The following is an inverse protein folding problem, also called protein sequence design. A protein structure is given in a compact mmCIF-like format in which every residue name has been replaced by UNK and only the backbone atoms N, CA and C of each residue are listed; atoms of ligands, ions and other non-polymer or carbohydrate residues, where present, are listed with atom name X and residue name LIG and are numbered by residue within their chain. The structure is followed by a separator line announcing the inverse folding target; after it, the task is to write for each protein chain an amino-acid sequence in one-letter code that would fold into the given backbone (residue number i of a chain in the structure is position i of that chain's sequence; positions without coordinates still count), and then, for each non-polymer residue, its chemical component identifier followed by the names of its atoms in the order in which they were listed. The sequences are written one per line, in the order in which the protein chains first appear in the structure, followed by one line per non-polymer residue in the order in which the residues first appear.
data_IF_840792959201
#
_entry.id   IF_840792959201
#
_cell.length_a   1.000
_cell.length_b   1.000
_cell.length_c   1.000
_cell.angle_alpha   90.00
_cell.angle_beta   90.00
_cell.angle_gamma   90.00
#
_symmetry.space_group_name_H-M   'P 1'
#
loop_
_entity.id
_entity.type
_entity.pdbx_description
1 polymer ?
#
# COMPACT_ATOMS: atom_id res chain seq x y z
N UNK A 1 21.08 57.20 8.29
CA UNK A 1 22.04 56.59 9.52
C UNK A 1 21.87 55.40 9.29
N UNK A 2 23.24 54.87 8.63
CA UNK A 2 23.80 53.85 8.14
C UNK A 2 23.89 52.55 9.03
N UNK A 3 23.16 51.52 9.83
CA UNK A 3 23.90 50.73 10.94
C UNK A 3 24.85 50.12 10.23
N UNK A 4 26.01 49.45 10.47
CA UNK A 4 26.75 48.62 10.32
C UNK A 4 27.11 47.38 11.43
N UNK A 5 26.35 46.51 10.97
CA UNK A 5 26.01 45.04 11.27
C UNK A 5 27.59 44.57 11.49
N UNK A 6 28.38 44.18 12.61
CA UNK A 6 29.54 43.70 12.96
C UNK A 6 29.24 42.57 12.98
N UNK A 7 29.10 41.22 12.85
CA UNK A 7 29.14 39.99 13.23
C UNK A 7 30.32 39.80 13.25
N UNK A 8 29.94 39.44 14.65
CA UNK A 8 31.36 38.71 15.45
C UNK A 8 31.28 37.34 15.20
N UNK A 9 32.61 36.51 15.21
CA UNK A 9 32.66 34.77 14.65
C UNK A 9 31.67 34.15 15.98
N UNK A 10 31.86 34.23 17.54
CA UNK A 10 31.23 33.84 18.37
C UNK A 10 29.58 33.84 17.76
N UNK A 11 29.16 34.72 17.33
CA UNK A 11 27.78 35.08 16.77
C UNK A 11 27.41 34.18 15.80
N UNK A 12 28.20 34.13 15.04
CA UNK A 12 28.16 32.71 13.60
C UNK A 12 27.85 31.55 14.49
N UNK A 13 28.96 31.16 15.10
CA UNK A 13 29.21 29.64 15.59
C UNK A 13 27.73 29.54 16.31
N UNK A 14 27.24 30.70 16.95
CA UNK A 14 26.20 30.60 17.96
C UNK A 14 24.65 30.32 16.92
N UNK A 15 24.58 31.52 16.08
CA UNK A 15 23.47 30.89 15.12
C UNK A 15 23.16 29.79 14.98
N UNK A 16 24.62 29.15 13.87
CA UNK A 16 23.96 27.85 13.53
C UNK A 16 23.94 26.40 14.58
N UNK A 17 24.45 26.81 15.79
CA UNK A 17 24.15 26.15 16.62
C UNK A 17 22.80 26.18 16.92
N UNK A 18 22.07 27.07 17.08
CA UNK A 18 20.58 27.55 17.10
C UNK A 18 19.82 26.79 15.94
N UNK A 19 20.31 26.49 14.32
CA UNK A 19 19.59 26.28 13.33
C UNK A 19 19.68 24.65 13.52
N UNK A 20 20.37 23.96 14.15
CA UNK A 20 20.32 22.26 14.34
C UNK A 20 19.57 21.99 14.98
N UNK A 21 18.92 22.83 16.07
CA UNK A 21 17.77 22.33 16.84
C UNK A 21 16.62 22.37 16.38
N UNK A 22 16.23 22.47 15.48
CA UNK A 22 14.77 23.16 15.17
C UNK A 22 14.85 22.56 13.99
N UNK A 23 15.13 21.33 13.55
CA UNK A 23 15.09 20.37 12.75
C UNK A 23 14.47 18.27 13.17
N UNK A 24 14.28 18.87 14.49
CA UNK A 24 13.04 18.18 14.88
C UNK A 24 12.15 17.45 14.35
N UNK A 25 12.27 17.01 12.44
CA UNK A 25 10.65 16.48 12.26
C UNK A 25 9.93 15.81 12.84
N UNK A 26 8.85 16.10 12.72
CA UNK A 26 8.01 15.35 13.49
C UNK A 26 7.60 14.24 12.33
N UNK A 27 8.49 13.47 12.15
CA UNK A 27 8.20 11.40 12.29
C UNK A 27 6.83 11.42 12.79
N UNK A 28 5.96 11.43 11.98
CA UNK A 28 4.61 11.04 12.34
C UNK A 28 5.00 9.47 12.44
N UNK A 29 5.66 8.70 13.40
CA UNK A 29 6.19 7.35 13.50
C UNK A 29 4.25 6.81 13.20
N UNK A 30 4.53 6.01 11.80
CA UNK A 30 3.27 5.10 11.79
C UNK A 30 2.48 4.88 13.10
N UNK A 31 1.53 5.16 13.66
CA UNK A 31 1.17 3.79 14.89
C UNK A 31 1.01 3.23 14.16
N UNK A 32 2.35 2.32 14.80
CA UNK A 32 2.07 0.92 15.08
C UNK A 32 0.72 -0.01 15.62
N UNK A 33 -0.50 0.25 15.24
CA UNK A 33 -1.31 -0.78 15.35
C UNK A 33 -0.44 -2.30 15.27
N UNK A 34 -0.19 -2.63 16.19
CA UNK A 34 0.09 -4.30 16.19
C UNK A 34 -0.57 -5.04 15.82
N UNK A 35 -0.48 -5.07 14.25
CA UNK A 35 -2.45 -5.74 13.59
C UNK A 35 -1.47 -7.22 13.47
N UNK A 36 -1.75 -7.92 13.94
CA UNK A 36 -1.81 -9.15 13.93
C UNK A 36 -3.09 -9.17 12.44
N UNK A 37 -1.72 -9.27 11.55
CA UNK A 37 -2.41 -9.75 10.25
C UNK A 37 -2.60 -10.88 9.90
N UNK A 38 -3.67 -11.11 9.72
CA UNK A 38 -3.90 -12.73 9.40
C UNK A 38 -3.49 -13.03 7.57
N UNK A 39 -2.13 -13.67 7.95
CA UNK A 39 -1.77 -14.07 6.44
C UNK A 39 -3.03 -14.57 5.32
N UNK A 40 -2.56 -13.91 4.06
CA UNK A 40 -2.75 -14.62 3.02
C UNK A 40 -2.29 -14.33 2.02
N UNK A 41 -2.43 -14.84 1.02
CA UNK A 41 -1.81 -15.67 -0.52
C UNK A 41 -2.25 -15.01 -1.67
N UNK A 42 -1.68 -14.10 -2.52
CA UNK A 42 -2.78 -14.41 -3.87
C UNK A 42 -1.79 -14.18 -4.96
N UNK A 43 -1.82 -14.92 -5.94
CA UNK A 43 -1.47 -14.76 -7.52
C UNK A 43 -1.93 -14.05 -7.84
N UNK A 44 -1.36 -12.87 -8.78
CA UNK A 44 -2.56 -11.92 -9.71
C UNK A 44 -1.24 -12.08 -11.02
N UNK A 45 -2.24 -12.15 -12.16
CA UNK A 45 -2.09 -12.41 -13.16
C UNK A 45 -2.26 -11.28 -14.25
N UNK A 46 -2.12 -10.46 -14.78
CA UNK A 46 -2.36 -9.81 -16.13
C UNK A 46 -2.61 -10.82 -17.13
N UNK A 47 -4.27 -10.80 -17.56
CA UNK A 47 -4.61 -10.78 -18.68
C UNK A 47 -4.47 -9.79 -19.65
N UNK A 48 -5.04 -10.19 -21.09
CA UNK A 48 -5.30 -9.19 -22.56
C UNK A 48 -6.93 -8.46 -22.15
N UNK A 49 -7.41 -9.11 -21.25
CA UNK A 49 -8.96 -8.10 -21.16
C UNK A 49 -9.35 -8.16 -19.87
N UNK A 50 -8.07 -8.58 -18.45
CA UNK A 50 -8.52 -8.17 -17.67
C UNK A 50 -7.20 -8.57 -16.49
N UNK A 51 -8.22 -9.25 -15.51
CA UNK A 51 -6.56 -9.73 -14.50
C UNK A 51 -7.39 -11.12 -14.01
N UNK A 52 -6.92 -11.66 -13.51
CA UNK A 52 -6.84 -13.30 -12.70
C UNK A 52 -6.15 -13.17 -11.45
N UNK A 53 -7.12 -13.71 -10.21
CA UNK A 53 -6.46 -13.68 -9.22
C UNK A 53 -6.77 -15.12 -8.71
N UNK A 54 -5.52 -15.90 -8.34
CA UNK A 54 -5.74 -17.01 -7.57
C UNK A 54 -5.12 -16.96 -5.95
N UNK A 55 -5.96 -17.20 -5.09
CA UNK A 55 -6.09 -17.02 -4.08
C UNK A 55 -5.47 -18.63 -3.44
N UNK A 56 -4.20 -18.90 -2.65
CA UNK A 56 -3.23 -19.77 -2.46
C UNK A 56 -3.78 -20.15 -0.77
N UNK A 57 -4.06 -18.98 -0.12
CA UNK A 57 -4.63 -19.10 1.59
C UNK A 57 -5.32 -17.56 1.53
N UNK A 58 -6.12 -17.44 2.68
CA UNK A 58 -6.43 -16.31 3.46
C UNK A 58 -7.65 -15.90 2.83
N UNK A 59 -8.25 -16.72 1.66
CA UNK A 59 -9.80 -16.36 0.81
C UNK A 59 -10.63 -17.33 1.01
N UNK A 60 -11.98 -17.32 0.70
CA UNK A 60 -13.38 -18.36 0.41
C UNK A 60 -13.05 -18.60 -0.75
N UNK A 61 -12.59 -17.84 -1.88
CA UNK A 61 -12.56 -18.00 -3.01
C UNK A 61 -11.19 -18.73 -3.27
N UNK A 62 -11.17 -19.75 -4.70
CA UNK A 62 -9.71 -20.26 -5.16
C UNK A 62 -9.39 -19.16 -6.02
N UNK A 63 -10.50 -19.16 -7.30
CA UNK A 63 -9.91 -18.22 -8.53
C UNK A 63 -10.95 -16.93 -8.53
N UNK A 64 -10.62 -16.27 -8.87
CA UNK A 64 -11.21 -14.85 -9.76
C UNK A 64 -10.88 -14.55 -10.85
N UNK A 65 -11.49 -13.87 -12.63
CA UNK A 65 -11.54 -13.59 -13.42
C UNK A 65 -12.17 -12.69 -13.79
N UNK A 66 -12.08 -11.47 -14.01
CA UNK A 66 -13.05 -10.36 -14.49
C UNK A 66 -12.49 -9.56 -15.41
N UNK A 67 -12.93 -8.87 -16.48
CA UNK A 67 -12.73 -8.19 -17.09
C UNK A 67 -12.65 -6.39 -16.58
N UNK A 68 -11.04 -6.08 -16.71
CA UNK A 68 -10.97 -4.47 -16.44
C UNK A 68 -9.59 -4.13 -17.45
N UNK A 69 -10.64 -2.63 -17.76
CA UNK A 69 -9.65 -1.83 -18.54
C UNK A 69 -8.49 -0.84 -17.40
N UNK A 70 -7.63 -0.51 -18.42
CA UNK A 70 -7.02 0.47 -17.71
C UNK A 70 -7.42 1.37 -16.83
N UNK A 71 -6.94 1.79 -15.77
CA UNK A 71 -7.13 2.90 -15.04
C UNK A 71 -8.81 2.71 -14.08
N UNK A 72 -9.23 1.28 -14.58
CA UNK A 72 -10.33 0.96 -13.53
C UNK A 72 -10.18 0.51 -12.57
N UNK A 73 -11.20 0.50 -11.09
CA UNK A 73 -10.95 0.29 -10.26
C UNK A 73 -11.78 -1.28 -9.89
N UNK A 74 -11.32 -2.10 -9.15
CA UNK A 74 -12.34 -2.92 -8.63
C UNK A 74 -12.09 -3.03 -7.05
N UNK A 75 -12.58 -3.32 -6.07
CA UNK A 75 -12.42 -4.00 -5.18
C UNK A 75 -12.60 -4.95 -4.74
N UNK A 76 -11.77 -5.97 -3.65
CA UNK A 76 -11.45 -7.17 -3.79
C UNK A 76 -11.20 -7.55 -2.37
N UNK A 77 -12.30 -8.55 -1.67
CA UNK A 77 -11.94 -8.81 -0.27
C UNK A 77 -11.77 -10.73 0.32
N UNK A 78 -11.64 -10.97 1.28
CA UNK A 78 -11.77 -12.09 1.10
C UNK A 78 -12.58 -13.37 0.55
N UNK A 79 -13.82 -12.33 0.25
CA UNK A 79 -14.96 -13.08 -0.19
C UNK A 79 -15.29 -12.73 -1.35
N UNK A 80 -14.49 -11.97 -2.15
CA UNK A 80 -14.23 -12.03 -3.43
C UNK A 80 -14.20 -10.28 -3.77
N UNK A 81 -15.41 -10.11 -4.83
CA UNK A 81 -15.30 -8.87 -5.71
C UNK A 81 -16.44 -7.99 -4.47
N UNK A 82 -15.93 -7.12 -5.02
CA UNK A 82 -16.73 -5.91 -3.57
C UNK A 82 -16.75 -4.58 -3.95
N UNK A 83 -16.75 -3.91 -2.84
CA UNK A 83 -17.08 -2.41 -3.00
C UNK A 83 -16.39 -1.68 -2.09
N UNK A 84 -15.82 -0.38 -2.26
CA UNK A 84 -14.64 0.16 -1.72
C UNK A 84 -15.34 0.34 -0.24
N UNK A 85 -16.03 0.91 -0.38
CA UNK A 85 -17.10 1.10 1.34
C UNK A 85 -17.61 -0.31 2.26
N UNK A 86 -17.29 -1.40 1.61
CA UNK A 86 -17.76 -2.69 2.00
C UNK A 86 -16.69 -3.53 2.99
N UNK A 87 -16.84 -2.92 3.99
CA UNK A 87 -16.10 -3.30 4.84
C UNK A 87 -16.78 -4.33 5.49
N UNK A 88 -16.50 -5.81 5.94
CA UNK A 88 -17.55 -7.22 6.39
C UNK A 88 -17.06 -6.56 8.01
N UNK A 89 -18.47 -7.10 8.14
CA UNK A 89 -18.78 -6.39 9.66
C UNK A 89 -18.45 -8.07 10.51
N UNK A 90 -19.29 -8.97 9.24
CA UNK A 90 -19.13 -10.55 9.93
C UNK A 90 -17.49 -10.97 9.73
N UNK A 91 -16.76 -11.61 10.31
CA UNK A 91 -15.50 -11.86 10.13
C UNK A 91 -15.50 -13.10 10.65
N UNK A 92 -15.08 -13.66 9.40
CA UNK A 92 -14.64 -15.58 9.66
C UNK A 92 -12.98 -15.98 10.39
N UNK A 93 -13.55 -16.30 11.26
CA UNK A 93 -11.90 -16.61 12.11
C UNK A 93 -11.00 -17.46 11.21
N UNK A 94 -11.36 -18.19 10.21
CA UNK A 94 -10.05 -18.71 9.40
C UNK A 94 -9.93 -17.82 7.85
N UNK A 95 -10.60 -16.79 7.52
CA UNK A 95 -10.00 -16.00 6.61
C UNK A 95 -9.70 -14.46 7.30
N UNK A 96 -8.23 -14.12 6.25
CA UNK A 96 -7.55 -12.76 6.45
C UNK A 96 -7.78 -11.55 6.58
N UNK A 97 -9.17 -11.44 6.58
CA UNK A 97 -10.00 -9.88 6.87
C UNK A 97 -9.39 -8.89 5.76
N UNK A 98 -8.89 -8.69 4.96
CA UNK A 98 -8.76 -7.77 3.86
C UNK A 98 -9.47 -7.05 3.07
N UNK A 99 -9.52 -6.31 2.55
CA UNK A 99 -9.61 -5.23 1.91
C UNK A 99 -9.15 -4.52 0.81
N UNK A 100 -8.48 -4.42 -0.11
CA UNK A 100 -8.06 -3.84 -1.09
C UNK A 100 -8.62 -3.34 -2.90
N UNK A 101 -8.36 -2.39 -2.91
CA UNK A 101 -8.25 -2.14 -4.66
C UNK A 101 -7.22 -2.60 -5.85
N UNK A 102 -7.83 -3.16 -6.51
CA UNK A 102 -6.77 -3.25 -7.94
C UNK A 102 -7.20 -2.56 -8.99
N UNK A 103 -5.88 -2.05 -9.73
CA UNK A 103 -6.26 -1.47 -11.19
C UNK A 103 -5.47 -2.04 -12.14
N UNK A 104 -5.61 -2.25 -12.98
CA UNK A 104 -4.41 -2.33 -14.37
C UNK A 104 -4.15 -1.24 -14.84
N UNK A 105 -2.93 -1.25 -15.38
CA UNK A 105 -2.46 0.27 -16.19
C UNK A 105 -1.57 -0.93 -17.04
N UNK A 106 -1.14 0.29 -18.29
CA UNK A 106 -0.49 -0.30 -19.67
C UNK A 106 0.59 -0.71 -18.96
N UNK A 107 1.83 -0.99 -17.85
CA UNK A 107 2.99 -1.16 -17.54
C UNK A 107 3.11 -2.59 -16.11
N UNK A 108 1.56 -2.72 -15.73
CA UNK A 108 1.49 -3.24 -14.37
C UNK A 108 0.46 -3.39 -13.41
N UNK A 109 -0.05 -3.30 -12.51
CA UNK A 109 -0.74 -3.56 -11.69
C UNK A 109 -0.79 -2.46 -10.39
N UNK A 110 -1.36 -1.69 -9.89
CA UNK A 110 -1.02 -0.89 -8.85
C UNK A 110 -2.56 -0.88 -8.21
N UNK A 111 -2.33 -1.58 -6.42
CA UNK A 111 -3.16 -2.05 -5.39
C UNK A 111 -3.02 -0.72 -4.16
N UNK A 112 -4.04 -0.52 -3.88
CA UNK A 112 -4.43 -0.09 -3.14
C UNK A 112 -5.07 -0.48 -1.80
N UNK A 113 -4.20 -0.46 -0.15
CA UNK A 113 -4.70 -1.11 0.81
C UNK A 113 -5.74 -0.53 1.68
N UNK A 114 -7.08 -1.32 1.79
CA UNK A 114 -7.68 -0.61 2.74
C UNK A 114 -8.15 -1.17 4.46
N UNK A 115 -8.20 -2.03 4.38
CA UNK A 115 -8.11 -3.45 5.38
C UNK A 115 -6.86 -4.49 5.27
N UNK A 116 -6.20 -4.70 6.01
CA UNK A 116 -5.66 -6.66 6.51
C UNK A 116 -4.40 -6.40 5.82
N UNK A 117 -3.76 -5.31 5.36
CA UNK A 117 -2.51 -4.94 4.50
C UNK A 117 -1.77 -3.98 5.34
N UNK A 118 -0.61 -4.68 5.40
CA UNK A 118 0.96 -3.44 6.15
C UNK A 118 0.85 -2.33 5.45
N UNK A 119 0.98 -2.22 3.37
CA UNK A 119 1.02 -1.02 2.34
C UNK A 119 -0.79 -0.83 2.09
N UNK A 120 0.03 0.94 1.83
CA UNK A 120 -1.21 1.43 1.77
C UNK A 120 -1.80 1.43 0.28
N UNK A 121 -0.36 1.58 -0.27
CA UNK A 121 0.25 1.64 -2.08
C UNK A 121 0.91 0.22 -2.25
N UNK A 122 0.32 -0.43 -3.34
CA UNK A 122 1.42 -1.45 -4.14
C UNK A 122 1.70 -1.26 -5.27
N UNK A 123 2.73 -1.00 -5.76
CA UNK A 123 2.62 -0.99 -7.48
C UNK A 123 3.87 -1.70 -7.69
N UNK A 124 3.57 -2.30 -9.21
CA UNK A 124 4.66 -3.24 -9.61
C UNK A 124 4.56 -3.16 -11.33
N UNK A 125 5.79 -3.66 -12.31
CA UNK A 125 5.05 -3.95 -13.21
C UNK A 125 4.57 -5.39 -13.80
N UNK A 126 4.21 -5.48 -14.49
CA UNK A 126 3.53 -6.97 -14.43
C UNK A 126 3.62 -7.04 -16.45
N UNK A 127 4.03 -7.81 -17.17
CA UNK A 127 3.79 -7.90 -18.85
C UNK A 127 2.52 -8.77 -18.62
N UNK A 128 2.66 -8.45 -20.03
CA UNK A 128 0.99 -9.38 -20.32
C UNK A 128 0.93 -11.06 -19.88
N UNK A 129 -0.37 -11.75 -19.24
CA UNK A 129 0.52 -13.13 -18.93
C UNK A 129 1.35 -13.04 -17.56
N UNK A 130 2.29 -11.49 -17.47
CA UNK A 130 3.04 -12.26 -16.20
C UNK A 130 1.75 -12.38 -14.93
N UNK A 131 2.82 -13.11 -13.97
CA UNK A 131 1.87 -13.66 -12.77
C UNK A 131 3.10 -13.13 -11.29
N UNK A 132 2.20 -12.08 -10.63
CA UNK A 132 3.25 -11.48 -9.11
C UNK A 132 1.99 -12.50 -8.42
N UNK A 133 3.37 -12.89 -7.12
CA UNK A 133 2.23 -13.17 -5.30
C UNK A 133 2.42 -11.78 -4.91
N UNK A 134 1.73 -11.67 -4.17
CA UNK A 134 1.04 -10.75 -3.21
C UNK A 134 0.89 -11.20 -1.86
N UNK A 135 0.80 -10.80 -0.56
CA UNK A 135 0.60 -11.16 0.91
C UNK A 135 0.75 -10.10 1.30
N UNK A 136 0.07 -10.15 2.84
CA UNK A 136 -0.45 -9.30 3.61
C UNK A 136 0.99 -7.71 4.24
N UNK A 137 2.36 -8.35 3.13
CA UNK A 137 3.18 -7.54 4.13
C UNK A 137 3.76 -6.78 2.35
N UNK A 138 3.44 -7.47 1.00
CA UNK A 138 4.02 -6.63 -0.27
C UNK A 138 3.69 -7.61 -1.18
N UNK A 139 4.93 -7.51 -2.46
CA UNK A 139 5.14 -8.77 -3.16
C UNK A 139 6.26 -9.74 -2.54
N UNK A 140 5.73 -10.95 -2.85
CA UNK A 140 7.08 -12.06 -2.19
C UNK A 140 8.24 -12.01 -3.61
N UNK A 141 9.12 -12.29 -3.74
CA UNK A 141 10.53 -12.32 -4.22
C UNK A 141 10.19 -14.14 -4.72
#
# INVERSE_FOLDING_TARGET
MKAKLNFTRPMLNLLIAVFVLTASSKFLAQEKKSTDLKDFKIVVEKTENGIKMQSVEGSAWIDLSFSLNNDRLQAIDEYGMTELDKISSDKDANLADFLFTITRTENGIVLKGIEGTAWTDLSFSLPENGKREIDQYGTAY
#
